data_IF_778370881839
#
_entry.id   IF_778370881839
#
_cell.length_a   1.000
_cell.length_b   1.000
_cell.length_c   1.000
_cell.angle_alpha   90.00
_cell.angle_beta   90.00
_cell.angle_gamma   90.00
#
_symmetry.space_group_name_H-M   'P 1'
#
loop_
_entity.id
_entity.type
_entity.pdbx_description
1 polymer ?
#
# COMPACT_ATOMS: atom_id res chain seq x y z
N UNK A 1 0.22 -35.41 2.55
CA UNK A 1 -0.51 -35.26 1.00
C UNK A 1 0.08 -34.04 0.57
N UNK A 2 0.17 -33.99 -0.52
CA UNK A 2 0.75 -32.59 -1.49
C UNK A 2 -0.58 -31.88 -1.92
N UNK A 3 -1.05 -31.04 -0.95
CA UNK A 3 -1.60 -29.78 -2.12
C UNK A 3 -0.78 -28.93 -2.76
N UNK A 4 -0.70 -29.08 -4.03
CA UNK A 4 0.07 -28.29 -4.99
C UNK A 4 -1.70 -27.53 -5.57
N UNK A 5 -1.79 -26.06 -4.86
CA UNK A 5 -2.29 -25.59 -4.97
C UNK A 5 -2.21 -24.57 -6.12
N UNK A 6 -1.68 -24.93 -7.41
CA UNK A 6 -0.79 -23.87 -8.51
C UNK A 6 -2.62 -22.98 -8.54
N UNK A 7 -2.34 -21.62 -8.10
CA UNK A 7 -2.92 -20.60 -8.96
C UNK A 7 -2.20 -20.26 -10.24
N UNK A 8 -2.83 -20.15 -10.88
CA UNK A 8 -2.76 -20.03 -12.42
C UNK A 8 -2.80 -18.60 -12.54
N UNK A 9 -1.30 -17.75 -13.57
CA UNK A 9 -1.53 -16.59 -13.40
C UNK A 9 -2.33 -15.74 -14.20
N UNK A 10 -3.67 -15.12 -13.13
CA UNK A 10 -4.96 -14.57 -13.86
C UNK A 10 -4.45 -13.28 -14.70
N UNK A 11 -4.99 -13.71 -15.76
CA UNK A 11 -4.72 -12.17 -17.46
C UNK A 11 -5.36 -10.85 -17.00
N UNK A 12 -4.22 -10.03 -16.92
CA UNK A 12 -4.89 -8.55 -16.45
C UNK A 12 -6.05 -8.17 -17.06
N UNK A 13 -6.74 -8.47 -17.50
CA UNK A 13 -7.92 -8.24 -18.96
C UNK A 13 -9.26 -7.97 -18.39
N UNK A 14 -9.43 -7.82 -17.01
CA UNK A 14 -11.26 -7.55 -16.26
C UNK A 14 -11.01 -6.25 -15.38
N UNK A 15 -10.38 -5.42 -16.15
CA UNK A 15 -10.60 -3.68 -15.40
C UNK A 15 -10.66 -3.02 -16.44
N UNK A 16 -12.45 -2.25 -15.99
CA UNK A 16 -13.05 -1.48 -17.23
C UNK A 16 -12.21 -0.38 -17.50
N UNK A 17 -12.38 0.31 -18.23
CA UNK A 17 -11.30 1.63 -18.18
C UNK A 17 -12.04 2.70 -17.63
N UNK A 18 -12.90 2.27 -17.32
CA UNK A 18 -13.84 3.55 -16.19
C UNK A 18 -13.22 3.49 -14.90
N UNK A 19 -12.14 2.47 -14.35
CA UNK A 19 -11.74 2.23 -13.16
C UNK A 19 -10.16 2.89 -12.88
N UNK A 20 -9.56 3.43 -14.16
CA UNK A 20 -8.29 4.05 -14.65
C UNK A 20 -8.48 5.32 -13.58
N UNK A 21 -7.55 5.84 -12.43
CA UNK A 21 -7.45 7.26 -11.92
C UNK A 21 -6.82 8.14 -12.66
N UNK A 22 -7.74 8.90 -13.26
CA UNK A 22 -6.60 9.73 -14.10
C UNK A 22 -5.99 10.78 -12.93
N UNK A 23 -4.83 10.62 -12.80
CA UNK A 23 -4.01 11.64 -12.59
C UNK A 23 -3.62 12.95 -13.47
N UNK A 24 -4.05 14.04 -12.44
CA UNK A 24 -4.56 15.12 -12.77
C UNK A 24 -3.95 15.51 -14.67
N UNK A 25 -4.95 16.23 -15.06
CA UNK A 25 -5.01 16.56 -17.12
C UNK A 25 -3.56 17.62 -16.96
N UNK A 26 -2.48 16.75 -16.92
CA UNK A 26 -1.43 17.64 -17.79
C UNK A 26 -0.14 16.71 -18.03
N UNK A 27 0.24 15.49 -17.69
CA UNK A 27 1.47 14.53 -18.43
C UNK A 27 0.25 12.85 -18.30
N UNK A 28 -0.70 12.24 -18.46
CA UNK A 28 -1.61 11.77 -18.36
C UNK A 28 -1.21 9.86 -18.72
N UNK A 29 -0.95 9.51 -18.90
CA UNK A 29 -0.40 7.74 -19.36
C UNK A 29 0.75 6.92 -18.21
N UNK A 30 2.00 7.47 -18.41
CA UNK A 30 3.12 6.95 -17.51
C UNK A 30 3.15 6.35 -16.57
N UNK A 31 3.20 7.32 -15.20
CA UNK A 31 3.11 7.47 -13.87
C UNK A 31 1.86 6.27 -13.12
N UNK A 32 0.97 6.20 -13.71
CA UNK A 32 -0.17 5.51 -13.94
C UNK A 32 -0.23 3.80 -13.77
N UNK A 33 0.49 3.93 -15.28
CA UNK A 33 0.68 2.74 -15.84
C UNK A 33 1.12 1.93 -14.83
N UNK A 34 2.08 2.50 -14.45
CA UNK A 34 3.65 2.17 -13.89
C UNK A 34 3.52 1.42 -12.44
N UNK A 35 2.01 2.22 -12.17
CA UNK A 35 1.83 1.67 -10.43
C UNK A 35 0.68 1.08 -10.56
N UNK A 36 0.46 0.63 -11.85
CA UNK A 36 -0.97 -0.46 -12.11
C UNK A 36 -0.53 -1.78 -12.61
N UNK A 37 0.39 -1.49 -13.57
CA UNK A 37 1.44 -2.65 -14.23
C UNK A 37 2.23 -3.52 -13.24
N UNK A 38 1.08 -5.06 -13.16
CA UNK A 38 1.69 -6.27 -12.31
C UNK A 38 3.27 -7.17 -13.17
N UNK A 39 3.07 -6.66 -14.54
CA UNK A 39 4.19 -7.40 -15.14
C UNK A 39 5.48 -6.26 -15.82
N UNK A 40 5.22 -4.97 -15.28
CA UNK A 40 6.19 -3.81 -15.67
C UNK A 40 8.18 -4.97 -15.49
N UNK A 41 8.48 -4.60 -16.63
CA UNK A 41 9.73 -5.35 -17.07
C UNK A 41 10.67 -5.05 -16.49
N UNK A 42 11.24 -5.88 -16.21
CA UNK A 42 12.91 -5.40 -15.25
C UNK A 42 13.73 -4.67 -16.32
N UNK A 43 13.96 -4.59 -17.12
CA UNK A 43 14.29 -3.49 -18.14
C UNK A 43 13.70 -1.95 -18.37
N UNK A 44 12.63 -2.18 -17.91
CA UNK A 44 11.87 -0.95 -18.22
C UNK A 44 12.37 0.39 -17.34
N UNK A 45 12.88 1.42 -17.97
CA UNK A 45 13.71 2.55 -17.52
C UNK A 45 12.89 2.81 -15.36
N UNK A 46 11.79 2.41 -15.80
CA UNK A 46 11.37 2.71 -14.14
C UNK A 46 10.99 1.75 -13.53
N UNK A 47 11.65 0.54 -13.68
CA UNK A 47 11.71 -0.79 -12.52
C UNK A 47 12.77 -0.20 -11.40
N UNK A 48 12.27 -0.30 -10.26
CA UNK A 48 13.15 -0.01 -9.55
C UNK A 48 13.58 -1.70 -8.31
N UNK A 49 14.47 -1.70 -8.62
CA UNK A 49 14.66 -3.14 -8.00
C UNK A 49 14.52 -3.04 -6.11
N UNK A 50 14.19 -4.45 -5.38
CA UNK A 50 14.17 -4.47 -3.86
C UNK A 50 15.53 -3.57 -3.38
N UNK A 51 15.44 -3.31 -2.43
CA UNK A 51 17.12 -3.01 -1.76
C UNK A 51 17.42 -3.87 -0.86
N UNK A 52 18.31 -4.19 -0.38
CA UNK A 52 19.37 -4.95 0.23
C UNK A 52 18.53 -5.49 1.85
N UNK A 53 18.02 -6.36 2.10
CA UNK A 53 17.09 -6.57 3.26
C UNK A 53 17.76 -6.37 4.18
N UNK A 54 16.65 -6.05 5.07
CA UNK A 54 17.23 -5.51 6.72
C UNK A 54 16.05 -6.24 7.79
N UNK A 55 16.19 -6.65 8.91
CA UNK A 55 15.47 -7.16 9.98
C UNK A 55 14.26 -6.15 10.35
N UNK A 56 13.38 -6.70 10.43
CA UNK A 56 11.99 -5.84 10.96
C UNK A 56 12.20 -4.70 12.04
N UNK A 57 13.46 -5.11 13.12
CA UNK A 57 13.70 -3.35 14.08
C UNK A 57 14.54 -2.45 12.79
N UNK A 58 15.56 -2.88 12.14
CA UNK A 58 16.34 -2.18 11.29
C UNK A 58 15.11 -1.47 10.54
N UNK A 59 14.21 -2.41 9.79
CA UNK A 59 13.18 -1.47 8.89
C UNK A 59 12.15 -0.79 9.90
N UNK A 60 12.18 -0.53 10.95
CA UNK A 60 10.87 0.45 11.63
C UNK A 60 12.16 1.40 12.14
N UNK A 61 13.21 1.00 12.51
CA UNK A 61 13.85 2.43 12.69
C UNK A 61 13.96 3.34 11.63
N UNK A 62 14.86 2.75 10.63
CA UNK A 62 14.63 3.28 9.17
C UNK A 62 13.26 4.10 8.82
N UNK A 63 12.49 3.65 8.86
CA UNK A 63 10.92 4.27 8.63
C UNK A 63 11.03 5.95 9.54
N UNK A 64 11.53 6.21 10.66
CA UNK A 64 11.46 7.15 11.74
C UNK A 64 12.56 7.73 11.34
N UNK A 65 13.88 7.02 10.82
CA UNK A 65 14.97 8.11 10.93
C UNK A 65 14.76 9.21 9.83
N UNK A 66 14.64 9.99 10.05
CA UNK A 66 14.39 11.46 9.18
C UNK A 66 15.02 12.47 8.86
N UNK A 67 15.60 12.35 7.72
CA UNK A 67 16.27 14.09 7.63
C UNK A 67 15.57 14.98 7.41
N UNK A 68 16.41 16.08 8.11
CA UNK A 68 15.27 17.60 8.03
C UNK A 68 15.57 17.83 6.38
N UNK A 69 16.29 17.32 5.84
CA UNK A 69 16.88 17.92 4.36
C UNK A 69 15.67 17.28 3.35
N UNK A 70 15.07 15.87 3.95
CA UNK A 70 13.78 15.26 2.79
C UNK A 70 12.33 16.27 3.37
N UNK A 71 11.89 16.68 4.45
CA UNK A 71 11.25 17.61 4.66
C UNK A 71 11.45 18.84 3.44
N UNK A 72 12.58 19.37 4.07
CA UNK A 72 12.67 20.43 2.90
C UNK A 72 12.63 20.67 1.63
N UNK A 73 12.78 19.50 1.03
CA UNK A 73 12.73 19.02 -0.36
C UNK A 73 11.51 19.73 -1.08
N UNK A 74 11.83 20.09 -2.30
CA UNK A 74 10.74 20.85 -3.15
C UNK A 74 9.00 19.89 -3.32
N UNK A 75 9.81 18.37 -3.35
CA UNK A 75 8.49 17.38 -3.91
C UNK A 75 8.11 16.89 -2.45
N UNK A 76 8.70 16.65 -1.71
CA UNK A 76 7.90 16.62 -0.10
C UNK A 76 6.92 17.92 0.25
N UNK A 77 7.33 18.81 0.37
CA UNK A 77 6.78 19.94 0.09
C UNK A 77 5.30 19.89 -0.55
N UNK A 78 5.37 19.96 -1.88
CA UNK A 78 4.24 19.61 -3.05
C UNK A 78 3.33 18.23 -2.58
N UNK A 79 4.01 17.51 -2.08
CA UNK A 79 3.27 16.45 -1.90
C UNK A 79 1.93 16.51 -0.23
N UNK A 80 2.91 17.43 0.42
CA UNK A 80 2.47 17.94 1.70
C UNK A 80 1.06 18.73 1.51
N UNK A 81 1.33 19.74 0.66
CA UNK A 81 0.49 20.59 0.17
C UNK A 81 -1.01 20.21 -0.27
N UNK A 82 -0.53 18.71 -0.97
CA UNK A 82 -1.51 17.97 -1.86
C UNK A 82 -2.46 17.34 -1.07
N UNK A 83 -1.58 16.25 0.26
CA UNK A 83 -2.39 15.56 1.13
C UNK A 83 -2.97 16.64 2.32
N UNK A 84 -2.80 17.83 2.55
CA UNK A 84 -3.42 18.88 3.92
C UNK A 84 -4.83 18.80 2.98
N UNK A 85 -4.48 19.49 1.47
CA UNK A 85 -6.02 19.82 0.85
C UNK A 85 -6.54 18.54 0.91
N UNK A 86 -6.33 17.45 0.04
CA UNK A 86 -7.18 16.50 0.31
C UNK A 86 -7.26 15.58 1.49
N UNK A 87 -6.77 16.01 2.98
CA UNK A 87 -7.84 15.39 4.13
C UNK A 87 -8.61 16.99 4.70
N UNK A 88 -8.36 17.79 3.95
CA UNK A 88 -9.74 18.79 4.09
C UNK A 88 -11.17 18.50 3.92
N UNK A 89 -11.39 17.06 3.12
CA UNK A 89 -12.32 16.66 2.84
C UNK A 89 -13.23 15.96 3.92
N UNK A 90 -14.56 15.80 3.90
CA UNK A 90 -15.04 14.68 5.31
C UNK A 90 -14.88 13.26 4.71
N UNK A 91 -15.42 12.92 3.35
CA UNK A 91 -15.51 11.72 3.15
C UNK A 91 -14.76 11.30 2.00
N UNK A 92 -14.34 10.37 1.25
CA UNK A 92 -13.67 9.44 0.57
C UNK A 92 -14.01 9.62 -1.21
N UNK A 93 -13.44 9.06 -2.21
CA UNK A 93 -13.64 9.16 -3.21
C UNK A 93 -12.93 8.11 -3.93
N UNK A 94 -13.64 7.62 -4.86
CA UNK A 94 -13.21 6.41 -5.69
C UNK A 94 -12.04 6.32 -6.17
N UNK A 95 -11.39 7.48 -6.56
CA UNK A 95 -10.40 7.50 -7.28
C UNK A 95 -8.98 7.88 -6.36
N UNK A 96 -9.50 8.26 -5.00
CA UNK A 96 -8.42 9.06 -4.06
C UNK A 96 -7.28 7.93 -3.46
N UNK A 97 -7.38 6.39 -3.12
CA UNK A 97 -6.91 5.71 -2.58
C UNK A 97 -5.00 5.43 -3.74
N UNK A 98 -5.32 5.41 -5.00
CA UNK A 98 -4.44 5.49 -6.52
C UNK A 98 -3.69 6.80 -6.32
N UNK A 99 -4.90 7.93 -6.26
CA UNK A 99 -3.98 9.13 -6.25
C UNK A 99 -3.12 9.86 -4.80
N UNK A 100 -2.99 9.17 -4.31
CA UNK A 100 -2.68 9.38 -3.41
C UNK A 100 -1.47 8.87 -2.95
N UNK A 101 -1.33 7.53 -3.59
CA UNK A 101 0.03 6.61 -3.51
C UNK A 101 1.45 7.39 -3.33
N UNK A 102 1.39 7.72 -4.45
CA UNK A 102 3.08 8.58 -4.32
C UNK A 102 3.17 9.68 -3.40
N UNK A 103 2.19 10.59 -3.10
CA UNK A 103 2.03 11.74 -2.07
C UNK A 103 2.48 10.66 -0.50
N UNK A 104 1.89 9.99 -0.58
CA UNK A 104 1.98 9.23 0.96
C UNK A 104 3.56 8.51 0.93
N UNK A 105 4.09 7.65 0.14
CA UNK A 105 4.99 7.26 -0.20
C UNK A 105 5.91 8.44 0.10
N UNK A 106 5.88 9.50 -0.78
CA UNK A 106 6.69 10.59 -0.18
C UNK A 106 7.03 11.43 0.86
N UNK A 107 5.82 11.40 1.97
CA UNK A 107 5.76 11.89 3.15
C UNK A 107 5.99 10.79 4.27
N UNK A 108 5.58 9.41 3.69
CA UNK A 108 5.22 8.53 5.40
C UNK A 108 6.70 7.53 4.92
N UNK A 109 7.04 7.24 3.30
CA UNK A 109 7.91 5.68 3.70
C UNK A 109 9.12 6.51 2.53
N UNK A 110 9.71 7.85 2.51
CA UNK A 110 10.54 8.25 1.74
C UNK A 110 10.98 7.65 0.48
N UNK A 111 9.83 7.82 -0.42
CA UNK A 111 9.99 6.93 -1.57
C UNK A 111 10.21 5.84 -1.79
N UNK A 112 10.27 5.31 -0.92
CA UNK A 112 10.98 3.64 -0.63
C UNK A 112 10.05 2.90 -1.36
N UNK A 113 8.53 3.19 -1.98
CA UNK A 113 7.15 2.10 -2.20
C UNK A 113 6.75 2.39 -4.23
N UNK A 114 7.17 3.43 -4.31
CA UNK A 114 7.22 4.45 -5.69
C UNK A 114 7.70 3.24 -6.44
N UNK A 115 7.59 2.47 -7.61
CA UNK A 115 7.90 1.50 -8.76
C UNK A 115 8.27 0.18 -7.85
N UNK A 116 8.31 -0.02 -6.42
CA UNK A 116 8.54 -1.01 -6.57
C UNK A 116 7.41 -1.86 -5.80
N UNK A 117 6.12 -1.25 -5.93
CA UNK A 117 5.07 -1.63 -5.17
C UNK A 117 4.08 -1.57 -6.27
N UNK A 118 3.37 -2.48 -6.91
CA UNK A 118 1.84 -1.66 -7.70
C UNK A 118 0.84 -1.84 -6.64
N UNK A 119 0.05 -0.75 -7.40
CA UNK A 119 -1.32 -0.90 -6.70
C UNK A 119 -2.49 -0.69 -7.77
N UNK A 120 -3.62 -1.88 -7.54
CA UNK A 120 -4.68 -1.99 -8.80
C UNK A 120 -6.06 -1.78 -7.95
N UNK A 121 -7.68 -1.33 -8.45
CA UNK A 121 -8.57 -1.86 -8.36
C UNK A 121 -8.95 -3.26 -8.66
N UNK A 122 -9.00 -4.09 -7.21
CA UNK A 122 -9.74 -5.76 -7.46
C UNK A 122 -10.69 -5.79 -6.78
N UNK A 123 -11.93 -6.53 -7.31
CA UNK A 123 -12.57 -7.30 -6.22
C UNK A 123 -12.26 -8.23 -5.29
N UNK A 124 -12.26 -8.28 -3.67
CA UNK A 124 -11.84 -9.05 -2.81
C UNK A 124 -12.49 -10.52 -3.13
N UNK A 125 -13.61 -11.05 -3.95
CA UNK A 125 -13.80 -12.25 -3.46
C UNK A 125 -13.23 -12.72 -4.39
N UNK A 126 -12.68 -12.31 -5.79
CA UNK A 126 -11.80 -13.06 -6.21
C UNK A 126 -10.14 -13.71 -5.79
N UNK A 127 -10.07 -12.76 -4.86
CA UNK A 127 -8.57 -12.91 -4.34
C UNK A 127 -8.53 -14.40 -3.19
N UNK A 128 -9.99 -14.94 -2.78
CA UNK A 128 -10.16 -15.97 -2.39
C UNK A 128 -10.54 -15.54 -0.69
N UNK A 129 -10.27 -14.50 -0.06
CA UNK A 129 -9.60 -14.30 1.30
C UNK A 129 -11.10 -13.91 2.17
N UNK A 130 -12.27 -13.78 0.93
CA UNK A 130 -13.98 -13.21 1.55
C UNK A 130 -14.02 -13.88 2.62
N UNK A 131 -13.99 -15.10 2.84
CA UNK A 131 -15.69 -16.03 3.76
C UNK A 131 -14.41 -16.25 5.10
N UNK A 132 -12.85 -16.06 5.51
CA UNK A 132 -12.34 -15.99 6.92
C UNK A 132 -12.61 -15.01 7.85
N UNK A 133 -12.84 -13.45 7.53
CA UNK A 133 -12.74 -12.65 7.98
C UNK A 133 -13.85 -11.38 8.61
N UNK A 134 -15.17 -12.24 7.77
CA UNK A 134 -16.19 -11.88 9.05
C UNK A 134 -17.14 -10.27 8.78
N UNK A 135 -15.99 -9.48 7.44
CA UNK A 135 -15.98 -8.44 7.33
C UNK A 135 -15.66 -7.76 6.07
N UNK A 136 -16.05 -6.87 5.48
CA UNK A 136 -15.66 -6.33 4.45
C UNK A 136 -14.31 -5.71 4.30
N UNK A 137 -13.20 -6.70 3.35
CA UNK A 137 -12.04 -6.62 3.15
C UNK A 137 -11.69 -5.65 2.33
N UNK A 138 -11.28 -4.07 2.93
CA UNK A 138 -10.68 -2.85 2.18
C UNK A 138 -10.09 -2.88 0.96
N UNK A 139 -8.69 -3.58 2.04
CA UNK A 139 -7.69 -3.57 0.83
C UNK A 139 -6.31 -4.94 1.44
N UNK A 140 -5.81 -5.16 0.35
CA UNK A 140 -5.00 -6.64 0.71
C UNK A 140 -3.62 -5.92 -0.06
N UNK A 141 -2.68 -6.41 0.66
CA UNK A 141 -0.71 -6.69 0.29
C UNK A 141 -0.75 -7.78 -0.19
N UNK A 142 -0.15 -8.20 -0.94
CA UNK A 142 0.54 -9.07 -1.59
C UNK A 142 2.00 -9.41 -1.94
N UNK A 143 2.61 -10.25 -1.14
CA UNK A 143 4.50 -10.11 -1.20
C UNK A 143 4.54 -10.58 -2.70
N UNK A 144 5.60 -10.59 -3.35
CA UNK A 144 6.28 -10.68 -4.40
C UNK A 144 6.37 -12.55 -4.68
N UNK A 145 5.66 -13.04 -5.83
CA UNK A 145 5.83 -14.39 -5.70
C UNK A 145 6.96 -14.63 -6.35
N UNK A 146 7.16 -15.89 -7.08
CA UNK A 146 8.44 -16.55 -7.58
C UNK A 146 8.00 -16.82 -9.06
N UNK A 147 6.89 -16.69 -9.55
CA UNK A 147 6.32 -16.62 -10.68
C UNK A 147 6.40 -15.96 -11.76
N UNK A 148 6.43 -14.41 -11.54
CA UNK A 148 6.32 -13.21 -11.93
C UNK A 148 7.61 -12.38 -11.71
N UNK A 149 7.96 -10.93 -12.34
CA UNK A 149 8.54 -9.69 -12.09
C UNK A 149 8.33 -9.29 -10.46
N UNK A 150 9.40 -9.63 -9.34
CA UNK A 150 8.86 -9.48 -8.34
C UNK A 150 8.96 -8.35 -8.17
N UNK A 151 7.54 -7.94 -7.70
CA UNK A 151 7.02 -6.57 -7.22
C UNK A 151 5.77 -6.82 -6.52
N UNK A 152 6.00 -6.17 -5.00
CA UNK A 152 4.82 -6.07 -4.00
C UNK A 152 3.78 -5.61 -4.68
N UNK A 153 2.52 -6.23 -4.03
CA UNK A 153 0.59 -5.99 -4.92
C UNK A 153 0.27 -5.42 -3.99
N UNK A 154 -0.72 -4.52 -3.91
CA UNK A 154 -1.74 -3.44 -3.14
C UNK A 154 -2.88 -4.18 -4.21
N UNK A 155 -4.27 -4.56 -3.48
CA UNK A 155 -5.43 -4.64 -3.71
C UNK A 155 -6.18 -3.97 -3.08
N UNK A 156 -6.92 -2.78 -3.95
CA UNK A 156 -7.97 -2.37 -2.90
C UNK A 156 -9.15 -2.93 -3.82
N UNK A 157 -10.37 -2.83 -2.64
CA UNK A 157 -11.44 -3.29 -2.90
C UNK A 157 -12.64 -2.70 -4.14
N UNK A 158 -12.85 -2.41 -4.90
CA UNK A 158 -13.53 -2.13 -6.02
C UNK A 158 -14.78 -2.37 -5.32
N UNK A 159 -15.37 -2.99 -4.58
CA UNK A 159 -16.61 -3.50 -4.64
C UNK A 159 -17.25 -2.30 -3.12
N UNK A 160 -16.37 -1.87 -2.36
CA UNK A 160 -15.98 -0.70 -1.80
C UNK A 160 -16.67 0.48 -1.82
N UNK A 161 -18.58 0.92 -1.79
CA UNK A 161 -18.30 2.41 -1.66
C UNK A 161 -17.29 3.47 -0.73
N UNK A 162 -16.34 3.64 -1.54
CA UNK A 162 -15.26 4.64 -0.40
C UNK A 162 -16.06 6.00 -0.23
N UNK A 163 -16.60 6.50 -1.22
CA UNK A 163 -17.70 7.92 -0.80
C UNK A 163 -18.16 7.98 0.33
N UNK A 164 -18.81 6.41 1.46
CA UNK A 164 -19.22 6.42 2.01
C UNK A 164 -18.13 6.36 3.79
N UNK A 165 -16.79 5.97 3.23
CA UNK A 165 -15.77 6.02 4.40
C UNK A 165 -15.76 7.86 4.49
N UNK A 166 -15.16 7.92 5.93
CA UNK A 166 -14.07 8.71 6.54
C UNK A 166 -13.42 9.17 5.61
N UNK A 167 -12.66 10.11 5.16
CA UNK A 167 -11.63 10.08 4.72
C UNK A 167 -10.01 10.31 5.03
N UNK A 168 -10.18 9.92 6.61
CA UNK A 168 -9.14 9.47 7.66
C UNK A 168 -8.95 8.02 7.37
N UNK A 169 -10.03 7.43 7.31
CA UNK A 169 -9.97 5.52 7.76
C UNK A 169 -9.71 5.10 5.92
N UNK A 170 -9.97 6.13 5.03
CA UNK A 170 -9.80 5.58 3.82
C UNK A 170 -8.51 5.48 3.20
N UNK A 171 -7.85 6.64 3.40
CA UNK A 171 -6.66 6.76 3.42
C UNK A 171 -5.91 6.27 4.35
N UNK A 172 -6.18 5.96 5.61
CA UNK A 172 -5.96 5.26 6.77
C UNK A 172 -5.79 3.53 6.38
N UNK A 173 -6.71 3.13 5.85
CA UNK A 173 -6.82 1.62 4.85
C UNK A 173 -5.28 1.48 4.02
N UNK A 174 -5.30 2.76 3.08
CA UNK A 174 -4.03 2.73 2.03
C UNK A 174 -2.81 2.45 2.64
N UNK A 175 -2.65 3.83 3.62
CA UNK A 175 -1.39 3.69 4.45
C UNK A 175 -0.59 2.19 5.57
N UNK A 176 -2.34 1.43 5.59
CA UNK A 176 -2.08 0.45 6.44
C UNK A 176 -1.98 -0.80 5.26
N UNK A 177 -2.09 -0.57 4.13
CA UNK A 177 -1.48 -1.50 3.03
C UNK A 177 0.26 -1.21 2.63
N UNK A 178 0.22 0.41 2.36
CA UNK A 178 1.52 0.47 2.30
C UNK A 178 2.84 0.33 3.10
N UNK A 179 2.03 0.55 4.38
CA UNK A 179 3.07 -0.48 5.78
C UNK A 179 3.51 -1.94 5.56
N UNK A 180 2.43 -2.07 5.36
CA UNK A 180 2.20 -3.88 4.78
C UNK A 180 3.78 -3.97 4.10
N UNK A 181 3.51 -3.16 2.87
CA UNK A 181 4.34 -3.01 1.29
C UNK A 181 5.88 -2.69 1.70
N UNK A 182 5.55 -1.83 2.80
CA UNK A 182 7.16 -1.34 3.30
C UNK A 182 7.95 -1.95 3.81
N UNK A 183 7.74 -3.09 4.41
CA UNK A 183 8.18 -4.39 5.22
C UNK A 183 8.21 -5.56 4.05
N UNK A 184 7.63 -5.33 3.63
CA UNK A 184 7.60 -6.20 2.48
C UNK A 184 9.20 -5.87 1.45
N UNK A 185 9.11 -4.71 1.14
CA UNK A 185 10.38 -4.08 0.59
C UNK A 185 11.28 -4.52 1.03
N UNK A 186 11.65 -4.00 2.18
CA UNK A 186 12.82 -4.03 3.19
C UNK A 186 13.47 -5.45 4.02
N UNK A 187 12.31 -6.38 4.32
CA UNK A 187 12.43 -7.38 4.82
C UNK A 187 12.41 -8.77 3.96
N UNK A 188 11.46 -8.60 3.32
CA UNK A 188 11.15 -9.82 1.99
C UNK A 188 9.99 -10.75 3.09
N UNK A 189 9.95 -11.45 2.19
CA UNK A 189 8.66 -12.33 2.70
C UNK A 189 9.11 -13.89 3.72
N UNK A 190 10.47 -14.09 3.71
CA UNK A 190 10.98 -14.56 4.94
C UNK A 190 11.23 -14.05 6.19
N UNK A 191 11.10 -12.47 5.88
CA UNK A 191 11.91 -11.84 7.19
C UNK A 191 10.63 -10.81 7.32
N UNK A 192 9.67 -10.93 6.93
CA UNK A 192 8.31 -10.36 6.93
C UNK A 192 7.61 -11.17 7.97
N UNK A 193 8.19 -11.22 9.25
CA UNK A 193 7.60 -11.96 10.85
C UNK A 193 7.71 -11.23 11.84
N UNK A 194 6.55 -10.52 12.10
CA UNK A 194 6.83 -9.66 13.10
C UNK A 194 6.75 -10.60 14.93
N UNK A 195 7.45 -9.77 15.51
CA UNK A 195 7.53 -10.31 17.02
C UNK A 195 6.13 -10.39 17.15
N UNK A 196 5.16 -11.06 18.07
CA UNK A 196 3.88 -11.31 18.61
C UNK A 196 4.34 -11.34 20.03
N UNK A 197 3.66 -10.35 20.79
CA UNK A 197 3.83 -10.65 22.04
C UNK A 197 2.56 -10.35 23.06
N UNK A 198 1.84 -9.92 22.34
CA UNK A 198 0.28 -9.99 23.05
C UNK A 198 -0.64 -10.47 22.45
N UNK A 199 -2.29 -10.18 23.15
CA UNK A 199 -3.14 -10.68 22.71
C UNK A 199 -4.22 -10.25 21.90
N UNK A 200 -4.08 -10.77 20.51
CA UNK A 200 -4.67 -9.79 19.60
C UNK A 200 -3.75 -9.18 17.98
N UNK A 201 -2.14 -9.44 18.76
CA UNK A 201 -1.15 -9.32 17.45
C UNK A 201 -1.16 -11.06 16.37
N UNK A 202 -0.99 -10.86 15.67
CA UNK A 202 -0.32 -11.71 14.31
C UNK A 202 1.18 -11.62 13.64
N UNK A 203 1.69 -12.73 12.73
CA UNK A 203 3.05 -12.36 12.45
C UNK A 203 2.91 -11.28 11.60
N UNK A 204 1.88 -10.89 10.81
CA UNK A 204 1.32 -9.98 9.98
C UNK A 204 1.54 -8.42 10.59
N UNK A 205 0.79 -8.36 11.96
CA UNK A 205 0.22 -7.44 12.95
C UNK A 205 1.15 -7.20 14.09
N UNK A 206 2.73 -7.52 14.69
CA UNK A 206 3.07 -7.41 15.60
C UNK A 206 3.60 -5.90 16.04
N UNK A 207 4.79 -6.37 16.92
CA UNK A 207 5.09 -5.07 17.65
C UNK A 207 5.66 -3.88 16.47
N UNK A 208 6.05 -4.33 15.70
CA UNK A 208 7.20 -2.84 15.21
C UNK A 208 5.74 -2.88 14.18
N UNK A 209 4.94 -3.62 13.58
CA UNK A 209 3.75 -3.05 12.60
C UNK A 209 2.93 -2.15 13.61
N UNK A 210 2.01 -2.50 14.64
CA UNK A 210 1.59 -1.80 15.53
C UNK A 210 2.43 -0.39 16.12
N UNK A 211 3.33 -0.60 16.38
CA UNK A 211 4.02 0.73 16.86
C UNK A 211 4.21 1.81 15.64
N UNK A 212 4.90 0.94 14.43
CA UNK A 212 4.64 2.11 13.45
C UNK A 212 3.34 2.73 12.89
N UNK A 213 2.50 1.80 13.03
CA UNK A 213 1.29 2.42 12.32
C UNK A 213 0.63 3.24 13.44
N UNK A 214 0.80 3.10 14.93
CA UNK A 214 0.59 4.35 15.87
C UNK A 214 1.22 5.40 15.73
N UNK A 215 2.29 5.25 15.33
CA UNK A 215 3.25 6.40 15.38
C UNK A 215 2.33 7.07 14.10
N UNK A 216 2.26 6.35 12.90
CA UNK A 216 1.92 7.28 11.91
C UNK A 216 0.30 7.66 11.90
N UNK A 217 -0.78 6.89 13.06
CA UNK A 217 -1.92 7.77 12.94
C UNK A 217 -1.76 8.96 13.84
N UNK A 218 -0.93 9.18 14.93
CA UNK A 218 -0.65 10.23 15.94
C UNK A 218 -0.21 11.45 14.55
N UNK A 219 0.85 10.98 14.22
CA UNK A 219 1.78 12.41 13.14
C UNK A 219 0.64 12.61 12.13
N UNK A 220 -0.21 11.72 11.62
CA UNK A 220 -0.65 12.52 10.52
C UNK A 220 -2.33 11.93 10.68
N UNK A 221 -2.97 12.31 11.82
CA UNK A 221 -4.26 11.69 12.07
C UNK A 221 -5.21 10.85 11.47
N UNK A 222 -4.75 9.73 10.89
CA UNK A 222 -5.41 8.82 10.01
C UNK A 222 -5.95 7.70 11.31
N UNK A 223 -6.54 7.03 10.95
CA UNK A 223 -7.68 5.59 11.28
C UNK A 223 -6.74 3.97 10.65
N UNK A 224 -5.80 3.78 10.81
CA UNK A 224 -5.29 2.48 10.46
C UNK A 224 -5.44 0.93 10.88
N UNK A 225 -6.31 0.66 11.90
CA UNK A 225 -6.48 -0.03 13.00
C UNK A 225 -7.78 -0.42 12.89
N UNK A 226 -8.68 0.89 12.67
CA UNK A 226 -10.12 0.79 13.37
C UNK A 226 -10.68 0.26 11.81
N UNK A 227 -11.07 -0.97 11.37
CA UNK A 227 -11.87 -1.69 10.64
C UNK A 227 -12.78 -2.44 11.11
N UNK A 228 -13.66 -2.09 12.39
CA UNK A 228 -15.39 -3.13 12.47
C UNK A 228 -15.91 -2.26 13.06
N UNK A 229 -15.65 -1.00 12.48
CA UNK A 229 -17.30 0.07 12.93
C UNK A 229 -18.10 1.00 12.01
N UNK A 230 -17.71 0.45 10.47
CA UNK A 230 -18.60 0.69 9.57
C UNK A 230 -19.52 -0.31 9.22
#
# INVERSE_FOLDING_TARGET
>A
MLFHDIVEPFPDTAISECFRAHANTGSACSELQILQDSNLDPRHPAYRRLPPLLDMRQAHNRLFEHSFSDEASPGWQAALQRYKQVMSGPYGSTDLPIKMFNDLDTLIFHGDLKHRVNMKWEACDKVGISQSFGGTLLGLTIPPTTWSVPRIRIRINIDVDWRQLPRKMLIGTVVHEMLHAYYYVHCGVAGYQDVVTERGMDISHGVFFYSAGKRIEQRWGLELFDLQGA
#
